data_IF_570185338893
#
_entry.id   IF_570185338893
#
_cell.length_a   1.000
_cell.length_b   1.000
_cell.length_c   1.000
_cell.angle_alpha   90.00
_cell.angle_beta   90.00
_cell.angle_gamma   90.00
#
_symmetry.space_group_name_H-M   'P 1'
#
loop_
_entity.id
_entity.type
_entity.pdbx_description
1 polymer ?
#
# COMPACT_ATOMS: atom_id res chain seq x y z
N UNK A 1 -4.15 10.51 9.43
CA UNK A 1 -2.76 10.44 10.42
C UNK A 1 -2.99 11.04 11.78
N UNK A 2 -2.20 11.21 12.99
CA UNK A 2 -2.74 12.48 14.03
C UNK A 2 -1.94 14.01 13.16
N UNK A 3 -3.26 14.52 13.69
CA UNK A 3 -3.47 16.03 13.19
C UNK A 3 -3.52 16.41 11.61
N UNK A 4 -3.66 15.12 10.54
CA UNK A 4 -4.83 15.72 9.24
C UNK A 4 -5.89 16.05 9.71
N UNK A 5 -6.85 16.11 10.07
CA UNK A 5 -8.19 16.47 10.38
C UNK A 5 -8.47 17.05 12.20
N UNK A 6 -9.10 17.58 12.01
CA UNK A 6 -9.30 18.64 13.60
C UNK A 6 -9.67 16.98 14.77
N UNK A 7 -9.21 16.87 15.61
CA UNK A 7 -9.69 15.98 16.55
C UNK A 7 -8.66 14.34 16.30
N UNK A 8 -7.95 14.60 15.19
CA UNK A 8 -7.48 13.24 15.50
C UNK A 8 -5.98 13.32 16.08
N UNK A 9 -5.82 12.93 16.76
CA UNK A 9 -4.92 12.81 17.93
C UNK A 9 -3.55 11.49 17.52
N UNK A 10 -4.42 10.26 17.54
CA UNK A 10 -3.57 8.83 17.39
C UNK A 10 -4.11 8.29 15.95
N UNK A 11 -3.18 7.69 15.42
CA UNK A 11 -3.67 6.44 14.27
C UNK A 11 -4.69 5.96 13.89
N UNK A 12 -6.43 6.40 13.64
CA UNK A 12 -7.16 6.04 13.07
C UNK A 12 -7.23 4.84 11.88
N UNK A 13 -7.60 3.96 11.96
CA UNK A 13 -7.98 2.90 10.56
C UNK A 13 -8.96 3.46 9.99
N UNK A 14 -9.31 3.64 8.83
CA UNK A 14 -10.12 4.20 7.73
C UNK A 14 -10.05 3.64 6.56
N UNK A 15 -11.04 3.74 6.05
CA UNK A 15 -11.64 3.25 4.43
C UNK A 15 -12.13 4.48 3.81
N UNK A 16 -10.67 5.26 3.27
CA UNK A 16 -10.93 6.36 2.63
C UNK A 16 -11.06 6.08 0.99
N UNK A 17 -12.25 6.29 0.33
CA UNK A 17 -12.05 5.96 -0.78
C UNK A 17 -11.51 6.75 -2.00
N UNK A 18 -10.57 6.00 -2.72
CA UNK A 18 -9.62 6.29 -3.69
C UNK A 18 -8.70 7.08 -2.86
N UNK A 19 -8.20 6.81 -1.72
CA UNK A 19 -7.08 6.95 -0.36
C UNK A 19 -7.18 8.89 -0.91
N UNK A 20 -8.80 9.21 -1.09
CA UNK A 20 -8.33 10.80 -1.20
C UNK A 20 -9.41 11.30 -0.78
N UNK A 21 -10.66 10.83 -0.37
CA UNK A 21 -12.20 10.78 -0.60
C UNK A 21 -12.55 12.62 0.46
N UNK A 22 -12.42 13.12 1.10
CA UNK A 22 -12.41 14.25 1.35
C UNK A 22 -12.44 15.30 -0.05
N UNK A 23 -11.19 15.24 -0.70
CA UNK A 23 -11.33 15.67 -2.24
C UNK A 23 -12.21 15.39 -3.46
N UNK A 24 -12.47 14.09 -3.37
CA UNK A 24 -13.43 12.98 -4.54
C UNK A 24 -14.87 14.02 -5.19
N UNK A 25 -15.05 14.84 -5.77
CA UNK A 25 -16.50 15.76 -6.05
C UNK A 25 -17.04 15.01 -6.90
N UNK A 26 -17.06 13.44 -7.27
CA UNK A 26 -18.02 12.30 -8.12
C UNK A 26 -18.02 10.97 -6.67
N UNK A 27 -18.59 9.95 -7.18
CA UNK A 27 -19.08 9.05 -6.55
C UNK A 27 -17.30 8.27 -6.87
N UNK A 28 -16.76 7.57 -5.87
CA UNK A 28 -15.65 6.82 -6.03
C UNK A 28 -15.52 5.67 -7.52
N UNK A 29 -16.75 4.75 -7.25
CA UNK A 29 -16.62 3.94 -8.87
C UNK A 29 -15.97 4.88 -10.30
N UNK A 30 -16.32 6.19 -10.01
CA UNK A 30 -16.27 7.02 -11.83
C UNK A 30 -14.74 6.85 -11.37
N UNK A 31 -14.44 7.05 -10.24
CA UNK A 31 -12.40 7.02 -10.12
C UNK A 31 -11.85 5.43 -10.04
N UNK A 32 -12.92 5.03 -9.65
CA UNK A 32 -12.40 3.51 -10.07
C UNK A 32 -12.35 2.88 -10.95
N UNK A 33 -13.03 2.95 -12.32
CA UNK A 33 -13.48 2.98 -13.45
C UNK A 33 -12.15 3.59 -14.85
N UNK A 34 -11.90 4.78 -13.93
CA UNK A 34 -11.47 5.35 -14.66
C UNK A 34 -9.55 5.21 -14.86
N UNK A 35 -9.40 4.43 -13.16
CA UNK A 35 -8.04 4.02 -12.95
C UNK A 35 -8.02 2.61 -13.25
N UNK A 36 -8.62 1.63 -13.85
CA UNK A 36 -8.68 0.38 -14.52
C UNK A 36 -9.15 0.94 -15.81
N UNK A 37 -9.25 1.96 -16.61
CA UNK A 37 -9.07 1.80 -17.95
C UNK A 37 -7.43 2.15 -18.24
N UNK A 38 -7.32 3.16 -17.12
CA UNK A 38 -5.98 3.21 -17.41
C UNK A 38 -4.47 2.21 -17.29
N UNK A 39 -5.00 1.55 -16.45
CA UNK A 39 -4.49 0.31 -15.88
C UNK A 39 -4.20 -0.50 -17.26
N UNK A 40 -5.19 -1.11 -17.87
CA UNK A 40 -5.73 -1.97 -18.87
C UNK A 40 -4.92 -1.17 -20.15
N UNK A 41 -4.74 -0.05 -20.45
CA UNK A 41 -4.26 0.74 -21.58
C UNK A 41 -2.59 0.96 -21.50
N UNK A 42 -2.23 0.90 -20.21
CA UNK A 42 -0.90 1.07 -20.03
C UNK A 42 -0.21 0.00 -19.76
N UNK A 43 -0.51 -0.75 -19.54
CA UNK A 43 -0.08 -2.21 -18.83
C UNK A 43 0.64 -2.46 -17.99
N UNK A 44 0.36 -1.32 -16.80
CA UNK A 44 0.95 -1.19 -15.54
C UNK A 44 0.60 -2.14 -14.32
N UNK A 45 1.87 -2.55 -13.30
CA UNK A 45 1.75 -3.11 -12.17
C UNK A 45 1.41 -2.19 -11.33
N UNK A 46 0.91 -3.18 -10.40
CA UNK A 46 -0.31 -2.04 -9.24
C UNK A 46 0.23 -2.81 -8.21
N UNK A 47 0.75 -2.29 -6.80
CA UNK A 47 1.40 -2.76 -5.63
C UNK A 47 1.20 -2.21 -4.68
N UNK A 48 0.63 -3.11 -3.39
CA UNK A 48 0.10 -2.42 -2.40
C UNK A 48 0.89 -2.14 -1.26
N UNK A 49 1.77 -1.71 -0.50
CA UNK A 49 2.59 -0.80 0.47
C UNK A 49 2.04 -0.74 1.44
N UNK A 50 2.84 -1.56 2.48
CA UNK A 50 2.49 -0.68 3.95
C UNK A 50 3.39 -0.25 4.84
N UNK A 51 2.92 0.78 4.82
CA UNK A 51 3.91 2.52 5.35
C UNK A 51 3.83 2.59 6.79
N UNK A 52 2.55 1.43 7.25
CA UNK A 52 2.23 1.56 8.76
C UNK A 52 2.84 0.92 9.49
N UNK A 53 1.94 -0.18 10.51
CA UNK A 53 2.57 -1.11 11.32
C UNK A 53 2.85 -2.37 11.09
N UNK A 54 3.29 -3.12 11.53
CA UNK A 54 3.55 -4.70 11.23
C UNK A 54 4.00 -5.22 12.60
N UNK A 55 3.09 -6.66 13.23
CA UNK A 55 3.94 -7.41 14.12
C UNK A 55 2.88 -6.93 15.06
N UNK A 56 1.75 -6.01 14.57
CA UNK A 56 0.40 -5.68 15.83
C UNK A 56 -0.39 -4.31 15.59
N UNK A 57 -0.81 -3.51 16.05
CA UNK A 57 -1.53 -2.10 15.91
C UNK A 57 -0.62 -1.51 16.73
N UNK A 58 -1.38 -0.12 16.39
CA UNK A 58 -0.41 1.05 17.68
C UNK A 58 -0.19 0.76 18.86
N UNK A 59 0.93 1.22 19.31
CA UNK A 59 1.09 0.39 21.09
C UNK A 59 1.84 -1.20 20.97
N UNK A 60 1.67 -1.94 19.78
CA UNK A 60 2.11 -2.92 20.25
C UNK A 60 3.26 -3.40 19.19
N UNK A 61 2.64 -3.49 18.24
CA UNK A 61 3.43 -3.87 16.90
C UNK A 61 4.92 -2.07 16.79
N UNK A 62 5.46 -2.34 16.04
CA UNK A 62 6.54 -1.57 15.27
C UNK A 62 5.94 -1.51 13.51
N UNK A 63 6.47 0.00 13.36
CA UNK A 63 6.34 0.99 12.22
C UNK A 63 6.88 0.48 11.22
N UNK A 64 6.65 0.36 10.03
CA UNK A 64 7.48 -0.47 9.15
C UNK A 64 9.48 0.67 9.20
N UNK A 65 10.22 -0.07 8.87
CA UNK A 65 11.44 0.78 9.03
C UNK A 65 11.21 1.68 7.64
N UNK A 66 11.90 2.85 7.50
CA UNK A 66 11.61 3.48 5.99
C UNK A 66 12.87 3.02 5.43
N UNK A 67 13.58 2.48 6.00
CA UNK A 67 14.68 1.29 5.10
C UNK A 67 14.12 0.43 4.28
N UNK A 68 13.44 -0.14 4.84
CA UNK A 68 12.59 -1.41 3.95
C UNK A 68 11.56 -1.32 3.35
N UNK A 69 10.43 0.07 4.16
CA UNK A 69 9.89 0.71 2.67
C UNK A 69 9.85 1.62 1.65
N UNK A 70 11.68 1.75 1.79
CA UNK A 70 12.40 2.23 0.46
C UNK A 70 13.05 0.89 -0.35
N UNK A 71 13.58 -0.34 0.02
CA UNK A 71 13.90 -1.15 -0.38
C UNK A 71 12.73 -1.79 -1.40
N UNK A 72 11.76 -2.14 -0.52
CA UNK A 72 10.70 -2.31 -1.67
C UNK A 72 10.27 -1.39 -2.49
N UNK A 73 10.50 -0.05 -2.87
CA UNK A 73 10.35 0.99 -3.59
C UNK A 73 10.96 0.77 -4.32
N UNK A 74 12.58 0.92 -4.04
CA UNK A 74 13.50 0.03 -4.94
C UNK A 74 13.11 -0.33 -6.05
N UNK A 75 13.36 -1.61 -5.43
CA UNK A 75 12.53 -3.32 -5.81
C UNK A 75 11.28 -3.32 -6.96
N UNK A 76 10.78 -2.15 -7.23
CA UNK A 76 9.54 -1.99 -7.67
C UNK A 76 10.01 -1.15 -9.05
N UNK A 77 10.58 0.05 -8.65
CA UNK A 77 11.07 1.10 -9.61
C UNK A 77 12.22 0.07 -11.02
N UNK A 78 13.34 -0.81 -10.20
CA UNK A 78 14.19 -1.26 -10.68
C UNK A 78 13.70 -2.98 -11.26
N UNK A 79 12.83 -3.03 -11.18
CA UNK A 79 12.15 -4.37 -11.55
C UNK A 79 12.70 -5.76 -11.13
N UNK A 80 13.62 -5.38 -10.13
CA UNK A 80 13.91 -6.35 -9.36
C UNK A 80 12.70 -7.35 -8.76
N UNK A 81 11.85 -6.93 -8.33
CA UNK A 81 10.82 -7.51 -7.61
C UNK A 81 10.06 -8.67 -8.15
N UNK A 82 10.13 -8.10 -10.12
CA UNK A 82 9.51 -9.36 -11.00
C UNK A 82 9.95 -10.29 -10.79
N UNK A 83 11.40 -10.84 -10.46
CA UNK A 83 11.68 -11.99 -10.21
C UNK A 83 12.05 -12.58 -9.62
N UNK A 84 11.11 -12.44 -8.22
CA UNK A 84 10.92 -12.62 -6.75
C UNK A 84 10.09 -13.87 -6.94
N UNK A 85 10.37 -14.69 -6.30
CA UNK A 85 9.19 -15.55 -5.92
C UNK A 85 7.64 -14.81 -5.00
N UNK A 86 6.81 -15.64 -5.51
CA UNK A 86 5.91 -14.70 -4.88
C UNK A 86 4.92 -16.20 -4.30
N UNK A 87 4.36 -15.83 -2.98
CA UNK A 87 3.38 -16.50 -2.35
C UNK A 87 1.99 -15.95 -1.70
N UNK A 88 1.03 -16.59 -1.87
CA UNK A 88 -0.33 -16.37 -1.92
C UNK A 88 -0.45 -16.15 -0.36
N UNK A 89 -0.61 -14.96 0.51
CA UNK A 89 -1.47 -14.69 1.45
C UNK A 89 -2.66 -15.38 2.01
N UNK A 90 -2.58 -16.13 2.83
CA UNK A 90 -3.87 -17.16 3.46
C UNK A 90 -5.16 -16.25 3.57
N UNK A 91 -5.22 -15.05 4.39
CA UNK A 91 -6.40 -14.40 4.57
C UNK A 91 -7.02 -13.11 3.49
N UNK A 92 -5.81 -12.62 3.03
CA UNK A 92 -6.18 -11.76 1.55
C UNK A 92 -6.27 -12.15 0.19
N UNK A 93 -5.42 -13.33 0.14
CA UNK A 93 -4.88 -13.93 -1.28
C UNK A 93 -3.68 -12.62 -1.95
N UNK A 94 -3.43 -11.69 -1.10
CA UNK A 94 -2.12 -10.79 -1.77
C UNK A 94 -0.93 -11.97 -2.36
N UNK A 95 -0.48 -11.62 -3.47
CA UNK A 95 0.92 -12.11 -3.77
C UNK A 95 1.80 -11.71 -3.28
N UNK A 96 2.69 -12.31 -2.05
CA UNK A 96 3.45 -11.02 -1.35
C UNK A 96 5.26 -11.93 -1.48
N UNK A 97 6.08 -11.28 -1.99
CA UNK A 97 7.28 -11.47 -2.69
C UNK A 97 7.95 -12.18 -1.24
N UNK A 98 8.97 -13.73 -1.55
CA UNK A 98 9.20 -14.64 -0.16
C UNK A 98 10.67 -13.83 -0.02
N UNK A 99 11.16 -13.12 -0.68
CA UNK A 99 12.18 -11.96 -0.09
C UNK A 99 12.52 -10.66 -1.13
N UNK A 100 12.66 -10.30 -0.45
CA UNK A 100 13.60 -9.10 -1.49
C UNK A 100 14.59 -8.03 -0.69
N UNK A 101 16.11 -7.92 -1.56
CA UNK A 101 16.96 -7.72 -1.63
C UNK A 101 16.94 -6.58 -0.24
N UNK A 102 17.08 -6.34 1.17
CA UNK A 102 17.17 -5.48 1.87
C UNK A 102 16.22 -5.47 2.78
N UNK A 103 15.37 -6.19 2.91
CA UNK A 103 13.97 -6.20 3.42
C UNK A 103 14.32 -7.40 4.66
N UNK A 104 13.89 -7.30 6.04
CA UNK A 104 14.51 -8.31 6.54
C UNK A 104 12.75 -9.75 6.74
#
# INVERSE_FOLDING_TARGET
VAGTERGITEPQATFSACFGEPFMPLHPTVYARLLGEKIEKHEVNVYLVNTGWSGGSYGVGKRMSIKATRACINAILDGSIAKCEFENFEVFNLAIPKALEGVE
#
